data_IF_801320011833
#
_entry.id   IF_801320011833
#
_cell.length_a   1.000
_cell.length_b   1.000
_cell.length_c   1.000
_cell.angle_alpha   90.00
_cell.angle_beta   90.00
_cell.angle_gamma   90.00
#
_symmetry.space_group_name_H-M   'P 1'
#
loop_
_entity.id
_entity.type
_entity.pdbx_description
1 polymer ?
#
# COMPACT_ATOMS: atom_id res chain seq x y z
N UNK A 1 47.78 29.15 23.49
CA UNK A 1 46.77 29.64 21.44
C UNK A 1 47.18 28.27 20.73
N UNK A 2 46.19 26.82 20.59
CA UNK A 2 46.28 25.82 19.79
C UNK A 2 44.79 25.45 19.40
N UNK A 3 44.75 25.67 18.54
CA UNK A 3 43.88 24.95 17.65
C UNK A 3 42.64 24.20 17.65
N UNK A 4 42.07 25.21 18.19
CA UNK A 4 39.83 24.07 18.12
C UNK A 4 39.39 24.34 17.18
N UNK A 5 40.02 23.62 16.00
CA UNK A 5 39.21 23.61 14.72
C UNK A 5 38.21 22.93 14.78
N UNK A 6 36.98 23.19 15.60
CA UNK A 6 35.74 23.03 14.83
C UNK A 6 35.36 22.21 13.41
N UNK A 7 35.44 20.86 14.03
CA UNK A 7 34.42 19.76 13.21
C UNK A 7 33.41 19.83 12.36
N UNK A 8 33.63 21.21 11.27
CA UNK A 8 31.79 21.13 10.85
C UNK A 8 31.34 19.77 10.61
N UNK A 9 30.19 19.83 10.74
CA UNK A 9 29.58 18.18 10.95
C UNK A 9 29.00 18.32 9.33
N UNK A 10 30.03 17.87 8.60
CA UNK A 10 29.44 17.44 7.23
C UNK A 10 28.54 16.29 7.07
N UNK A 11 27.68 16.45 7.76
CA UNK A 11 26.32 15.22 7.56
C UNK A 11 26.36 16.11 5.82
N UNK A 12 26.77 15.28 4.74
CA UNK A 12 26.58 15.16 3.40
C UNK A 12 25.01 16.08 3.18
N UNK A 13 24.45 16.45 2.37
CA UNK A 13 22.95 16.53 1.87
C UNK A 13 22.46 15.35 0.98
N UNK A 14 23.26 14.25 0.88
CA UNK A 14 22.88 13.15 0.55
C UNK A 14 21.87 12.26 1.60
N UNK A 15 22.32 12.00 2.78
CA UNK A 15 21.29 11.44 3.68
C UNK A 15 20.09 11.91 3.93
N UNK A 16 19.80 13.52 3.88
CA UNK A 16 19.10 14.45 4.18
C UNK A 16 18.02 14.64 2.64
N UNK A 17 18.36 14.12 1.44
CA UNK A 17 17.56 14.68 0.09
C UNK A 17 17.26 12.60 -0.15
N UNK A 18 17.84 11.55 0.62
CA UNK A 18 17.85 10.38 0.68
C UNK A 18 16.32 9.95 1.82
N UNK A 19 16.70 10.99 2.86
CA UNK A 19 15.26 10.69 3.87
C UNK A 19 14.31 11.30 3.41
N UNK A 20 14.63 12.42 3.05
CA UNK A 20 13.48 13.26 1.90
C UNK A 20 12.91 12.62 1.03
N UNK A 21 13.14 11.79 0.34
CA UNK A 21 12.38 11.07 -0.90
C UNK A 21 11.87 9.78 -0.01
N UNK A 22 12.41 8.63 0.90
CA UNK A 22 11.75 7.61 1.77
C UNK A 22 10.21 8.02 2.27
N UNK A 23 10.50 9.36 2.83
CA UNK A 23 9.32 10.02 3.14
C UNK A 23 8.33 10.13 2.77
N UNK A 24 8.74 10.61 1.45
CA UNK A 24 7.90 11.35 0.54
C UNK A 24 6.97 10.00 -0.41
N UNK A 25 7.71 9.20 -0.80
CA UNK A 25 7.62 7.40 -1.09
C UNK A 25 6.34 6.74 0.31
N UNK A 26 7.12 6.66 1.38
CA UNK A 26 6.16 5.83 2.28
C UNK A 26 4.85 6.64 2.79
N UNK A 27 4.73 8.49 2.48
CA UNK A 27 3.61 8.57 2.49
C UNK A 27 2.41 8.96 1.63
N UNK A 28 2.69 9.12 -0.01
CA UNK A 28 2.48 9.23 -1.13
C UNK A 28 2.19 7.86 -1.77
N UNK A 29 3.47 7.11 -1.81
CA UNK A 29 3.24 6.20 -2.55
C UNK A 29 2.75 4.84 -1.59
N UNK A 30 3.15 5.10 -0.50
CA UNK A 30 3.31 3.29 -0.16
C UNK A 30 2.22 3.56 1.37
N UNK A 31 1.44 5.09 1.27
CA UNK A 31 0.75 5.55 2.65
C UNK A 31 0.35 3.30 3.49
N UNK A 32 0.09 4.10 4.62
CA UNK A 32 -0.26 3.17 5.80
C UNK A 32 -1.49 2.72 4.99
N UNK A 33 -1.69 1.21 4.89
CA UNK A 33 -2.60 0.48 4.28
C UNK A 33 -3.93 -0.12 5.04
N UNK A 34 -4.83 0.65 5.11
CA UNK A 34 -5.98 0.13 6.31
C UNK A 34 -6.23 -1.45 6.10
N UNK A 35 -6.40 -1.92 7.44
CA UNK A 35 -6.60 -3.48 7.53
C UNK A 35 -8.03 -3.50 7.55
N UNK A 36 -8.60 -4.77 6.67
CA UNK A 36 -10.41 -4.64 6.73
C UNK A 36 -10.05 -6.13 7.26
N UNK A 37 -11.33 -6.05 8.02
CA UNK A 37 -11.76 -7.48 8.45
C UNK A 37 -12.71 -7.82 6.93
N UNK A 38 -13.37 -9.10 6.76
CA UNK A 38 -14.03 -9.66 6.39
C UNK A 38 -15.15 -9.32 5.77
N UNK A 39 -16.19 -8.71 6.77
CA UNK A 39 -17.57 -7.93 7.17
C UNK A 39 -17.22 -6.12 6.71
N UNK A 40 -16.25 -5.78 6.48
CA UNK A 40 -15.98 -4.64 5.72
C UNK A 40 -15.67 -4.63 4.58
N UNK A 41 -15.78 -5.42 3.85
CA UNK A 41 -15.41 -5.59 2.63
C UNK A 41 -16.48 -5.31 1.38
N UNK A 42 -18.33 -5.46 2.48
CA UNK A 42 -19.48 -4.51 2.05
C UNK A 42 -20.45 -6.04 1.75
N UNK A 43 -21.48 -6.03 1.18
CA UNK A 43 -22.29 -7.36 0.92
C UNK A 43 -21.71 -8.32 0.11
N UNK A 44 -22.53 -9.70 0.30
CA UNK A 44 -21.91 -10.47 -0.50
C UNK A 44 -22.46 -10.63 -2.14
N UNK A 45 -23.62 -9.64 -2.22
CA UNK A 45 -24.71 -9.49 -3.17
C UNK A 45 -24.91 -8.40 -3.10
N UNK A 46 -24.90 -7.23 -4.18
CA UNK A 46 -25.33 -5.97 -4.24
C UNK A 46 -25.37 -5.41 -5.51
N UNK A 47 -25.53 -4.47 -5.92
CA UNK A 47 -26.01 -3.83 -7.02
C UNK A 47 -25.02 -2.47 -7.06
N UNK A 48 -24.02 -2.60 -8.48
CA UNK A 48 -23.07 -1.19 -8.90
C UNK A 48 -23.95 -0.50 -10.23
N UNK A 49 -24.21 0.41 -9.98
CA UNK A 49 -24.91 1.12 -11.51
C UNK A 49 -26.50 -0.04 -11.47
N UNK A 50 -26.47 0.18 -12.81
CA UNK A 50 -27.54 -0.83 -12.78
C UNK A 50 -27.49 -2.87 -12.85
N UNK A 51 -26.04 -3.12 -12.53
CA UNK A 51 -25.39 -4.14 -12.77
C UNK A 51 -26.16 -4.73 -11.48
N UNK A 52 -26.66 -6.00 -11.63
CA UNK A 52 -26.57 -6.90 -9.94
C UNK A 52 -25.52 -7.64 -10.12
N UNK A 53 -24.52 -7.45 -9.00
CA UNK A 53 -23.67 -8.77 -8.55
C UNK A 53 -22.77 -9.45 -7.56
N UNK A 54 -22.60 -9.87 -7.81
CA UNK A 54 -22.16 -11.27 -6.23
C UNK A 54 -20.60 -11.03 -6.44
N UNK A 55 -20.26 -10.97 -4.96
CA UNK A 55 -18.66 -10.83 -4.30
C UNK A 55 -18.42 -11.85 -4.42
N UNK A 56 -17.12 -12.83 -4.99
CA UNK A 56 -16.37 -13.92 -5.18
C UNK A 56 -15.17 -13.29 -4.05
N UNK A 57 -14.47 -13.70 -2.81
CA UNK A 57 -13.37 -13.62 -2.82
C UNK A 57 -12.23 -15.18 -2.76
N UNK A 58 -10.95 -14.68 -3.30
CA UNK A 58 -10.03 -15.58 -3.76
C UNK A 58 -9.06 -15.26 -3.00
N UNK A 59 -8.42 -16.74 -3.23
CA UNK A 59 -7.03 -16.86 -2.57
C UNK A 59 -6.03 -17.21 -3.98
N UNK A 60 -5.26 -16.94 -4.56
CA UNK A 60 -4.54 -17.21 -5.56
C UNK A 60 -3.26 -17.17 -5.70
N UNK A 61 -2.74 -18.33 -5.64
CA UNK A 61 -1.23 -19.28 -5.76
C UNK A 61 -0.58 -18.70 -6.80
N UNK A 62 0.76 -17.40 -7.56
CA UNK A 62 1.42 -17.70 -7.85
C UNK A 62 2.89 -18.59 -8.33
N UNK A 63 3.58 -19.04 -9.29
CA UNK A 63 4.44 -20.25 -9.29
C UNK A 63 5.11 -20.02 -8.80
N UNK A 64 5.77 -18.81 -8.07
CA UNK A 64 6.91 -18.50 -6.71
C UNK A 64 6.16 -18.21 -5.80
N UNK A 65 4.96 -19.21 -5.32
CA UNK A 65 4.54 -19.51 -4.36
C UNK A 65 3.61 -18.41 -3.56
N UNK A 66 3.52 -17.39 -3.66
CA UNK A 66 2.64 -15.95 -3.31
C UNK A 66 1.38 -16.14 -3.43
N UNK A 67 0.35 -15.36 -2.43
CA UNK A 67 -0.41 -16.05 -2.51
C UNK A 67 -1.03 -14.34 -2.79
N UNK A 68 -2.20 -14.19 -3.46
CA UNK A 68 -2.88 -12.87 -3.86
C UNK A 68 -4.25 -13.20 -3.01
N UNK A 69 -4.57 -12.24 -2.20
CA UNK A 69 -6.40 -12.31 -1.99
C UNK A 69 -6.52 -10.78 -2.22
N UNK A 70 -8.07 -11.26 -3.11
CA UNK A 70 -8.78 -10.08 -3.64
C UNK A 70 -10.13 -10.69 -3.33
N UNK A 71 -10.92 -9.49 -3.78
CA UNK A 71 -12.46 -9.82 -4.00
C UNK A 71 -13.04 -9.10 -5.21
N UNK A 72 -13.46 -10.61 -6.19
CA UNK A 72 -14.11 -9.88 -7.13
C UNK A 72 -15.57 -10.17 -7.29
N UNK A 73 -15.93 -8.79 -7.68
CA UNK A 73 -17.52 -8.70 -7.83
C UNK A 73 -18.12 -9.03 -9.18
N UNK A 74 -18.01 -10.31 -9.65
CA UNK A 74 -18.78 -10.96 -10.69
C UNK A 74 -20.36 -10.21 -11.12
N UNK A 75 -20.25 -9.87 -12.21
CA UNK A 75 -21.77 -9.90 -13.03
C UNK A 75 -22.36 -10.97 -12.71
N UNK A 76 -23.68 -10.56 -11.89
CA UNK A 76 -24.64 -11.86 -11.81
C UNK A 76 -25.85 -11.55 -13.48
N UNK A 77 -25.49 -12.90 -14.26
CA UNK A 77 -26.26 -12.83 -15.00
C UNK A 77 -27.77 -12.52 -15.07
N UNK A 78 -28.51 -12.03 -15.81
CA UNK A 78 -29.92 -11.01 -15.96
C UNK A 78 -30.36 -12.53 -15.71
#
# INVERSE_FOLDING_TARGET
MDDSATARDYRGLWPIVKEGYEGLVNTVIRPLRAQYAPSELGPKRGQIGNVSVQRVDLKLKNPAGLTLECSWWKPRKP
#
